data_IF_858744650166
#
_entry.id   IF_858744650166
#
_cell.length_a   1.000
_cell.length_b   1.000
_cell.length_c   1.000
_cell.angle_alpha   90.00
_cell.angle_beta   90.00
_cell.angle_gamma   90.00
#
_symmetry.space_group_name_H-M   'P 1'
#
loop_
_entity.id
_entity.type
_entity.pdbx_description
1 polymer ?
#
# COMPACT_ATOMS: atom_id res chain seq x y z
N UNK A 1 23.47 18.54 -5.06
CA UNK A 1 22.95 17.21 -5.18
C UNK A 1 22.56 16.78 -3.55
N UNK A 2 21.39 16.89 -4.02
CA UNK A 2 20.27 15.87 -2.42
C UNK A 2 20.97 14.39 -2.64
N UNK A 3 21.96 13.77 -2.11
CA UNK A 3 22.14 12.64 -2.24
C UNK A 3 21.02 11.43 -2.25
N UNK A 4 19.93 12.24 -1.49
CA UNK A 4 19.00 11.44 -0.39
C UNK A 4 18.02 11.55 -1.19
N UNK A 5 17.75 12.60 -2.46
CA UNK A 5 16.71 12.71 -3.37
C UNK A 5 16.46 11.46 -4.07
N UNK A 6 15.32 10.11 -4.18
CA UNK A 6 15.04 9.63 -5.76
C UNK A 6 14.85 10.51 -6.53
N UNK A 7 15.36 9.84 -7.72
CA UNK A 7 14.78 10.71 -9.12
C UNK A 7 13.41 10.37 -9.52
N UNK A 8 12.78 11.32 -9.91
CA UNK A 8 11.16 11.04 -10.75
C UNK A 8 11.24 11.36 -11.81
N UNK A 9 11.60 10.23 -12.36
CA UNK A 9 11.55 9.35 -13.64
C UNK A 9 11.10 10.34 -14.76
N UNK A 10 9.20 10.35 -14.28
CA UNK A 10 8.01 11.05 -15.14
C UNK A 10 8.15 12.60 -15.20
N UNK A 11 9.15 13.28 -14.78
CA UNK A 11 9.54 14.70 -14.31
C UNK A 11 10.86 14.64 -15.34
N UNK A 12 10.70 15.66 -16.19
CA UNK A 12 11.97 15.92 -17.55
C UNK A 12 13.37 16.12 -17.01
N UNK A 13 13.05 17.56 -15.54
CA UNK A 13 13.94 18.12 -15.01
C UNK A 13 14.65 16.78 -13.84
N UNK A 14 14.25 15.56 -13.72
CA UNK A 14 14.86 14.79 -13.12
C UNK A 14 15.94 13.57 -14.03
N UNK A 15 14.48 13.23 -14.74
CA UNK A 15 15.03 12.33 -16.00
C UNK A 15 16.47 12.59 -16.57
N UNK A 16 16.74 14.02 -16.80
CA UNK A 16 18.01 14.06 -17.14
C UNK A 16 19.08 13.59 -16.74
N UNK A 17 18.99 13.41 -15.69
CA UNK A 17 19.91 12.89 -14.25
C UNK A 17 20.28 11.45 -14.74
N UNK A 18 19.40 10.80 -14.96
CA UNK A 18 19.30 9.33 -15.21
C UNK A 18 20.52 8.13 -15.96
N UNK A 19 21.08 7.90 -15.38
CA UNK A 19 22.23 6.88 -16.26
C UNK A 19 21.72 6.12 -16.43
N UNK A 20 21.93 5.41 -17.59
CA UNK A 20 21.70 4.20 -17.54
C UNK A 20 22.74 3.07 -17.40
N UNK A 21 22.86 2.22 -16.55
CA UNK A 21 24.24 1.22 -16.12
C UNK A 21 23.74 -0.30 -16.39
N UNK A 22 22.78 -0.63 -17.25
CA UNK A 22 22.46 -2.01 -18.23
C UNK A 22 23.78 -2.48 -18.46
N UNK A 23 24.28 -2.07 -19.49
CA UNK A 23 25.61 -2.46 -19.90
C UNK A 23 26.81 -2.99 -18.74
N UNK A 24 26.84 -2.45 -17.77
CA UNK A 24 28.24 -2.81 -16.49
C UNK A 24 27.35 -3.31 -15.70
N UNK A 25 25.84 -3.64 -15.70
CA UNK A 25 25.58 -4.75 -15.00
C UNK A 25 25.04 -5.88 -15.02
N UNK A 26 24.83 -5.65 -16.70
CA UNK A 26 24.85 -6.66 -17.64
C UNK A 26 23.63 -7.38 -17.90
N UNK A 27 22.31 -6.76 -17.45
CA UNK A 27 21.13 -7.27 -17.86
C UNK A 27 20.39 -5.47 -17.60
N UNK A 28 19.36 -5.75 -18.01
CA UNK A 28 18.30 -4.06 -18.08
C UNK A 28 17.44 -4.69 -16.95
N UNK A 29 17.53 -4.87 -15.45
CA UNK A 29 16.53 -5.62 -14.78
C UNK A 29 14.90 -4.97 -14.58
N UNK A 30 15.02 -3.79 -15.20
CA UNK A 30 13.43 -2.96 -15.03
C UNK A 30 13.07 -3.61 -16.82
N UNK A 31 13.58 -3.80 -17.77
CA UNK A 31 12.92 -4.70 -19.15
C UNK A 31 12.90 -6.21 -18.45
N UNK A 32 13.31 -6.61 -17.20
CA UNK A 32 12.80 -7.99 -16.97
C UNK A 32 12.11 -8.09 -16.33
N UNK A 33 11.99 -7.57 -15.23
CA UNK A 33 10.58 -6.91 -14.15
C UNK A 33 9.28 -7.06 -14.87
N UNK A 34 9.61 -5.62 -15.71
CA UNK A 34 8.24 -5.58 -16.79
C UNK A 34 8.25 -6.78 -17.54
N UNK A 35 9.08 -7.56 -18.04
CA UNK A 35 8.67 -8.68 -18.65
C UNK A 35 7.91 -9.85 -17.81
N UNK A 36 8.24 -10.28 -16.82
CA UNK A 36 7.86 -10.68 -15.97
C UNK A 36 6.24 -10.46 -15.93
N UNK A 37 5.72 -8.95 -15.66
CA UNK A 37 4.67 -8.65 -15.58
C UNK A 37 3.63 -8.66 -16.75
N UNK A 38 4.53 -8.38 -17.69
CA UNK A 38 3.30 -8.00 -19.15
C UNK A 38 2.99 -9.62 -19.45
N UNK A 39 4.42 -10.86 -18.98
CA UNK A 39 3.99 -12.38 -19.79
C UNK A 39 3.03 -13.26 -19.04
N UNK A 40 2.84 -12.54 -17.65
CA UNK A 40 1.89 -13.28 -16.31
C UNK A 40 0.46 -13.43 -17.28
N UNK A 41 0.21 -12.17 -18.09
CA UNK A 41 -1.33 -11.76 -18.10
C UNK A 41 -2.11 -11.78 -16.95
N UNK A 42 -3.33 -12.59 -16.75
CA UNK A 42 -4.01 -12.53 -15.63
C UNK A 42 -3.46 -13.32 -14.24
N UNK A 43 -2.57 -14.00 -14.44
CA UNK A 43 -1.55 -14.56 -13.13
C UNK A 43 -1.04 -13.62 -12.39
N UNK A 44 -1.25 -13.35 -11.15
CA UNK A 44 -0.99 -12.67 -9.99
C UNK A 44 0.69 -12.96 -9.71
N UNK A 45 1.88 -12.37 -9.84
CA UNK A 45 2.88 -12.65 -9.46
C UNK A 45 3.36 -11.31 -8.38
N UNK A 46 4.56 -12.27 -7.93
CA UNK A 46 5.21 -11.75 -7.17
C UNK A 46 6.70 -11.32 -6.90
N UNK A 47 7.39 -10.53 -7.28
CA UNK A 47 8.52 -10.38 -7.34
C UNK A 47 9.41 -9.43 -6.43
N UNK A 48 10.48 -10.14 -6.06
CA UNK A 48 11.42 -9.41 -4.80
C UNK A 48 12.69 -8.61 -5.51
N UNK A 49 12.54 -7.47 -5.77
CA UNK A 49 14.12 -6.65 -5.89
C UNK A 49 14.88 -6.07 -5.31
N UNK A 50 15.87 -6.35 -5.10
CA UNK A 50 17.45 -6.81 -4.02
C UNK A 50 18.73 -5.90 -4.54
N UNK A 51 19.61 -5.47 -3.64
CA UNK A 51 20.34 -4.71 -4.14
C UNK A 51 21.06 -4.01 -2.49
N UNK A 52 22.17 -3.54 -2.90
CA UNK A 52 23.46 -2.78 -1.83
C UNK A 52 22.45 -1.39 -1.83
N UNK A 53 22.86 -1.32 -0.63
CA UNK A 53 21.86 0.12 -0.86
C UNK A 53 23.16 1.30 -1.45
N UNK A 54 22.51 2.28 -1.63
CA UNK A 54 22.75 2.87 -2.74
C UNK A 54 23.33 2.81 -4.05
N UNK A 55 22.70 1.64 -4.53
CA UNK A 55 22.53 0.82 -6.35
C UNK A 55 21.84 1.45 -6.76
N UNK A 56 20.95 2.15 -6.24
CA UNK A 56 19.61 2.99 -7.51
C UNK A 56 18.72 2.74 -7.15
N UNK A 57 18.44 0.97 -6.28
CA UNK A 57 17.43 0.09 -6.72
C UNK A 57 15.64 1.34 -6.76
N UNK A 58 15.69 2.65 -5.97
CA UNK A 58 14.51 3.63 -6.18
C UNK A 58 14.42 4.06 -7.13
N UNK A 59 15.37 4.07 -7.80
CA UNK A 59 15.70 4.94 -9.42
C UNK A 59 15.29 3.83 -10.31
N UNK A 60 15.59 2.76 -10.16
CA UNK A 60 15.10 1.42 -10.77
C UNK A 60 13.98 1.44 -10.57
N UNK A 61 13.37 1.61 -9.78
CA UNK A 61 11.64 1.23 -9.32
C UNK A 61 11.17 2.32 -9.97
N UNK A 62 11.30 3.71 -9.76
CA UNK A 62 10.99 4.52 -10.22
C UNK A 62 10.28 4.73 -12.05
N UNK A 63 11.78 4.53 -12.82
CA UNK A 63 11.95 3.72 -14.33
C UNK A 63 10.86 2.78 -14.54
N UNK A 64 10.80 1.61 -13.46
CA UNK A 64 9.37 0.20 -13.42
C UNK A 64 8.16 0.95 -13.63
N UNK A 65 7.93 1.98 -12.66
CA UNK A 65 6.47 3.06 -12.38
C UNK A 65 6.63 3.61 -14.08
N UNK A 66 7.19 4.11 -13.93
CA UNK A 66 7.00 5.27 -15.58
C UNK A 66 6.71 4.50 -16.47
N UNK A 67 7.47 3.05 -16.44
CA UNK A 67 7.39 2.40 -18.02
C UNK A 67 6.09 1.29 -18.16
N UNK A 68 5.65 0.94 -17.11
CA UNK A 68 4.16 0.00 -17.23
C UNK A 68 3.23 1.12 -17.17
N UNK A 69 3.17 2.33 -16.25
CA UNK A 69 2.11 3.65 -16.59
C UNK A 69 1.78 4.19 -18.28
N UNK A 70 3.08 3.96 -18.76
CA UNK A 70 3.27 4.30 -20.33
C UNK A 70 2.21 3.02 -21.09
N UNK A 71 2.36 1.96 -20.57
CA UNK A 71 1.69 0.54 -21.22
C UNK A 71 0.26 0.79 -20.64
N UNK A 72 -0.32 1.35 -19.91
CA UNK A 72 -1.80 1.25 -19.51
C UNK A 72 -1.74 0.75 -18.51
N UNK A 73 -0.71 0.38 -17.02
CA UNK A 73 -1.00 -0.22 -15.86
C UNK A 73 -1.10 0.97 -15.35
N UNK A 74 -2.11 0.60 -14.08
CA UNK A 74 -2.41 1.37 -12.95
C UNK A 74 -1.14 1.45 -11.72
N UNK A 75 -0.50 1.81 -11.15
CA UNK A 75 0.99 1.75 -10.43
C UNK A 75 0.35 2.51 -9.18
N UNK A 76 0.65 1.81 -8.35
CA UNK A 76 0.63 2.06 -6.68
C UNK A 76 2.06 2.10 -6.29
N UNK A 77 2.45 3.27 -6.34
CA UNK A 77 3.94 3.24 -5.91
C UNK A 77 4.14 4.11 -4.25
N UNK A 78 4.91 3.40 -3.74
CA UNK A 78 5.22 3.91 -2.23
C UNK A 78 6.59 3.49 -1.69
N UNK A 79 7.18 4.19 -0.27
CA UNK A 79 7.63 3.86 0.42
C UNK A 79 7.41 3.13 1.57
N UNK A 80 7.87 2.25 1.76
CA UNK A 80 7.80 2.31 3.22
C UNK A 80 7.92 2.58 4.40
N UNK A 81 8.87 3.58 4.46
CA UNK A 81 8.79 4.66 5.56
C UNK A 81 7.74 5.00 5.67
N UNK A 82 6.91 6.03 4.76
CA UNK A 82 5.78 6.81 5.03
C UNK A 82 4.74 6.52 5.98
N UNK A 83 4.61 5.21 5.45
CA UNK A 83 3.06 4.23 6.67
C UNK A 83 3.88 3.52 7.85
N UNK A 84 5.33 2.85 7.76
CA UNK A 84 6.13 2.12 8.91
C UNK A 84 6.98 2.43 9.38
N UNK A 85 6.69 1.84 11.02
CA UNK A 85 7.99 2.53 11.91
C UNK A 85 9.11 1.53 11.52
N UNK A 86 9.87 1.82 10.75
CA UNK A 86 11.02 0.88 10.32
C UNK A 86 12.01 0.39 11.11
N UNK A 87 11.70 1.04 12.57
CA UNK A 87 12.63 0.28 13.62
C UNK A 87 11.78 -1.25 14.56
N UNK A 88 10.24 -1.32 13.76
CA UNK A 88 9.61 -2.29 14.35
C UNK A 88 8.36 -2.65 13.24
N UNK A 89 8.36 -3.55 12.39
CA UNK A 89 8.04 -4.13 11.42
C UNK A 89 7.09 -5.60 11.72
N UNK A 90 6.14 -5.88 11.60
CA UNK A 90 5.55 -6.90 11.18
C UNK A 90 4.47 -6.79 10.19
N UNK A 91 4.42 -8.34 9.69
CA UNK A 91 3.58 -8.35 8.55
C UNK A 91 2.36 -8.38 8.58
N UNK A 92 1.65 -7.61 9.50
CA UNK A 92 0.62 -7.19 9.50
C UNK A 92 0.51 -5.97 9.26
N UNK A 93 1.67 -5.13 9.99
CA UNK A 93 1.15 -3.66 9.54
C UNK A 93 1.90 -3.91 7.90
N UNK A 94 2.82 -4.14 6.99
CA UNK A 94 2.73 -3.99 5.37
C UNK A 94 1.81 -4.33 4.99
N UNK A 95 0.43 -5.39 5.31
CA UNK A 95 -0.56 -5.58 5.01
C UNK A 95 -1.62 -4.79 4.91
N UNK A 96 -1.43 -3.67 5.95
CA UNK A 96 -2.31 -2.48 5.95
C UNK A 96 -1.62 -1.49 5.43
N UNK A 97 -0.03 -1.14 5.23
CA UNK A 97 0.34 -0.32 4.56
C UNK A 97 -0.10 -0.38 3.15
N UNK A 98 0.09 -1.59 2.44
CA UNK A 98 -0.28 -2.14 0.84
C UNK A 98 -2.00 -1.60 1.01
N UNK A 99 -2.54 -2.05 1.66
CA UNK A 99 -4.25 -1.87 1.94
C UNK A 99 -4.96 -0.50 1.73
N UNK A 100 -3.84 0.67 2.92
CA UNK A 100 -4.18 1.89 2.65
C UNK A 100 -3.65 2.50 1.54
N UNK A 101 -2.49 2.28 0.86
CA UNK A 101 -2.10 3.05 -0.43
C UNK A 101 -2.70 2.71 -1.50
N UNK A 102 -3.28 1.20 -2.06
CA UNK A 102 -3.77 0.50 -2.82
C UNK A 102 -5.45 1.25 -2.96
N UNK A 103 -6.08 1.63 -1.26
CA UNK A 103 -7.29 2.61 -1.47
C UNK A 103 -7.18 3.77 -1.53
N UNK A 104 -5.93 3.95 -1.05
CA UNK A 104 -5.83 6.06 -1.94
C UNK A 104 -5.70 6.03 -2.83
N UNK A 105 -4.89 5.02 -3.38
CA UNK A 105 -4.68 5.47 -5.64
C UNK A 105 -5.79 4.84 -6.25
N UNK A 106 -6.68 4.58 -5.43
CA UNK A 106 -7.83 3.68 -6.59
C UNK A 106 -9.21 4.67 -6.16
N UNK A 107 -8.74 5.68 -4.81
CA UNK A 107 -10.06 6.78 -4.79
C UNK A 107 -9.91 7.79 -5.82
N UNK A 108 -8.29 7.66 -5.61
CA UNK A 108 -7.82 9.25 -6.52
C UNK A 108 -8.26 9.21 -7.95
N UNK A 109 -8.74 7.71 -8.54
CA UNK A 109 -8.79 7.20 -9.87
C UNK A 109 -10.32 6.89 -10.47
N UNK A 110 -11.15 7.28 -9.04
CA UNK A 110 -12.73 7.30 -9.41
C UNK A 110 -12.90 5.76 -9.18
N UNK A 111 -12.33 4.56 -8.34
CA UNK A 111 -12.76 3.46 -8.93
C UNK A 111 -12.81 3.27 -7.04
N UNK A 112 -14.01 2.85 -7.03
CA UNK A 112 -15.00 2.31 -5.80
C UNK A 112 -15.10 1.18 -5.63
N UNK A 113 -14.32 1.06 -4.05
CA UNK A 113 -14.10 -0.96 -3.44
C UNK A 113 -15.27 -0.56 -2.47
N UNK A 114 -15.78 -1.44 -2.29
CA UNK A 114 -16.67 -2.25 -0.80
C UNK A 114 -16.70 -3.76 -0.31
N UNK A 115 -15.14 -3.48 0.29
CA UNK A 115 -14.69 -4.61 1.01
C UNK A 115 -15.14 -4.80 2.19
N UNK A 116 -16.68 -5.27 2.05
CA UNK A 116 -17.42 -5.38 3.35
C UNK A 116 -16.57 -6.34 4.52
N UNK A 117 -16.13 -7.51 4.52
CA UNK A 117 -14.86 -8.23 5.43
C UNK A 117 -13.91 -7.58 5.24
N UNK A 118 -13.11 -6.90 4.96
CA UNK A 118 -12.40 -6.60 5.35
C UNK A 118 -12.10 -4.84 6.26
N UNK A 119 -13.67 -4.05 5.95
CA UNK A 119 -14.37 -3.09 6.89
C UNK A 119 -14.38 -3.48 8.04
N UNK A 120 -15.12 -4.59 7.85
CA UNK A 120 -15.38 -5.02 9.68
C UNK A 120 -14.50 -5.45 10.47
N UNK A 121 -13.31 -6.35 9.80
CA UNK A 121 -12.18 -6.45 10.39
C UNK A 121 -11.51 -5.06 11.55
N UNK A 122 -11.41 -3.76 10.07
CA UNK A 122 -10.96 -2.43 10.76
C UNK A 122 -11.78 -2.27 11.82
N UNK A 123 -12.95 -2.61 11.69
CA UNK A 123 -13.63 -1.85 13.03
C UNK A 123 -13.58 -2.63 14.11
N UNK A 124 -13.60 -4.01 14.06
CA UNK A 124 -13.05 -4.77 15.06
C UNK A 124 -11.66 -4.32 15.79
N UNK A 125 -11.23 -4.20 14.53
CA UNK A 125 -9.43 -3.72 15.62
C UNK A 125 -9.44 -2.22 15.94
N UNK A 126 -10.48 -1.34 15.50
CA UNK A 126 -10.89 0.33 15.95
C UNK A 126 -11.43 0.15 17.05
N UNK A 127 -12.76 -0.55 17.21
CA UNK A 127 -13.08 -1.11 18.11
C UNK A 127 -12.32 -1.33 19.80
N UNK A 128 -11.52 -2.67 19.53
CA UNK A 128 -10.73 -2.94 20.60
C UNK A 128 -9.34 -1.56 20.91
N UNK A 129 -8.86 -0.72 20.01
CA UNK A 129 -8.05 0.14 20.51
C UNK A 129 -8.65 0.89 21.50
N UNK A 130 -10.08 1.22 20.92
CA UNK A 130 -11.30 2.61 21.63
C UNK A 130 -11.41 1.73 23.09
N UNK A 131 -11.73 1.18 23.35
CA UNK A 131 -11.64 0.43 24.48
C UNK A 131 -10.37 0.08 25.60
N UNK A 132 -9.00 -0.23 24.99
CA UNK A 132 -8.51 -0.74 25.77
C UNK A 132 -7.59 0.52 25.87
N UNK A 133 -7.65 1.83 25.07
CA UNK A 133 -6.59 2.67 25.01
C UNK A 133 -7.46 4.02 24.86
N UNK A 134 -6.97 4.95 26.52
CA UNK A 134 -7.78 5.69 26.93
C UNK A 134 -7.64 6.97 26.29
N UNK A 135 -8.58 8.01 25.71
CA UNK A 135 -8.23 9.31 25.07
C UNK A 135 -7.97 8.45 23.61
N UNK A 136 -8.09 7.45 23.13
CA UNK A 136 -8.05 7.25 21.66
C UNK A 136 -9.69 6.83 21.46
N UNK A 137 -9.77 7.55 19.94
CA UNK A 137 -11.12 7.86 19.12
C UNK A 137 -11.15 7.75 17.99
N UNK A 138 -10.72 6.16 17.30
CA UNK A 138 -10.49 5.92 16.32
C UNK A 138 -12.16 5.73 15.44
N UNK A 139 -12.31 6.39 14.52
CA UNK A 139 -13.40 6.05 13.85
C UNK A 139 -13.38 5.42 12.47
N UNK A 140 -13.64 4.13 12.16
CA UNK A 140 -13.51 3.76 10.37
C UNK A 140 -14.97 3.89 9.74
N UNK A 141 -14.82 4.76 8.80
CA UNK A 141 -16.26 5.23 8.34
C UNK A 141 -17.09 4.05 7.40
N UNK A 142 -18.22 4.01 8.06
CA UNK A 142 -19.35 3.24 7.19
C UNK A 142 -19.19 3.30 5.62
N UNK A 143 -19.55 2.88 4.93
CA UNK A 143 -19.61 2.86 3.30
C UNK A 143 -20.82 2.67 3.12
N UNK A 144 -20.69 4.02 2.38
CA UNK A 144 -22.75 4.16 2.33
C UNK A 144 -23.04 2.87 1.82
N UNK A 145 -24.49 2.32 2.24
CA UNK A 145 -25.43 1.19 1.89
C UNK A 145 -25.67 0.31 3.01
N UNK A 146 -24.83 0.16 4.09
CA UNK A 146 -25.20 -0.74 5.54
C UNK A 146 -25.83 0.03 6.31
N UNK A 147 -27.09 0.03 6.47
CA UNK A 147 -27.59 1.28 7.55
C UNK A 147 -27.66 0.48 8.71
N UNK A 148 -27.11 0.99 9.75
CA UNK A 148 -27.11 0.68 11.41
C UNK A 148 -27.70 1.99 11.94
N UNK A 149 -28.88 1.67 12.44
CA UNK A 149 -29.60 2.87 13.44
C UNK A 149 -28.62 3.00 14.88
N UNK A 150 -28.80 4.13 14.90
CA UNK A 150 -29.32 5.38 15.92
C UNK A 150 -27.69 5.75 16.46
N UNK A 151 -28.18 7.03 16.32
CA UNK A 151 -27.85 8.67 17.43
C UNK A 151 -27.03 8.66 17.67
N UNK A 152 -26.18 9.82 16.77
CA UNK A 152 -25.63 10.91 17.06
C UNK A 152 -25.43 11.42 15.65
N UNK A 153 -26.31 12.87 15.84
CA UNK A 153 -26.36 14.15 14.37
C UNK A 153 -25.24 14.21 13.91
N UNK A 154 -24.25 14.03 13.01
CA UNK A 154 -23.65 14.23 12.51
C UNK A 154 -24.03 14.61 10.59
N UNK A 155 -24.55 15.91 10.44
CA UNK A 155 -24.85 16.10 8.81
C UNK A 155 -23.67 15.36 8.00
N UNK A 156 -24.01 14.86 6.95
CA UNK A 156 -23.06 14.26 5.89
C UNK A 156 -23.07 15.28 5.10
N UNK A 157 -22.38 16.58 5.13
CA UNK A 157 -22.33 17.42 3.83
C UNK A 157 -21.05 16.90 3.29
N UNK A 158 -20.90 16.35 2.30
CA UNK A 158 -20.01 15.23 1.33
C UNK A 158 -19.05 15.50 1.50
N UNK A 159 -18.88 14.60 2.07
CA UNK A 159 -17.23 13.95 2.36
C UNK A 159 -17.70 12.55 2.86
N UNK A 160 -17.53 11.47 1.84
CA UNK A 160 -17.68 10.33 2.28
C UNK A 160 -16.37 9.68 2.62
N UNK A 161 -16.11 9.22 3.95
CA UNK A 161 -15.06 8.98 4.59
C UNK A 161 -14.57 7.52 3.58
N UNK A 162 -13.65 8.37 3.22
CA UNK A 162 -12.99 6.90 2.82
C UNK A 162 -12.68 5.72 3.28
N UNK A 163 -12.14 4.16 2.33
CA UNK A 163 -11.80 3.36 2.98
C UNK A 163 -10.16 3.70 3.30
N UNK A 164 -9.87 4.14 2.81
CA UNK A 164 -8.04 5.20 2.67
C UNK A 164 -7.80 5.59 3.83
N UNK A 165 -8.63 6.19 4.26
CA UNK A 165 -8.73 7.11 5.76
C UNK A 165 -9.26 6.80 6.86
N UNK A 166 -9.83 5.43 7.15
CA UNK A 166 -10.00 4.43 8.05
C UNK A 166 -8.81 3.84 8.69
N UNK A 167 -8.00 3.26 7.23
CA UNK A 167 -7.09 2.48 7.24
C UNK A 167 -6.10 3.37 7.58
N UNK A 168 -5.65 4.62 7.15
CA UNK A 168 -4.96 5.59 7.03
C UNK A 168 -4.58 6.45 9.24
N UNK A 169 -6.17 6.46 9.44
CA UNK A 169 -6.63 6.50 11.21
C UNK A 169 -5.63 5.55 11.95
N UNK A 170 -5.72 3.82 11.27
CA UNK A 170 -5.07 3.32 12.51
C UNK A 170 -3.41 2.95 11.93
N UNK A 171 -3.41 3.16 10.80
CA UNK A 171 -1.43 3.10 10.18
C UNK A 171 -0.79 4.45 10.95
N UNK A 172 -1.26 5.30 11.04
CA UNK A 172 -0.79 6.32 11.64
C UNK A 172 -0.48 6.06 13.21
N UNK A 173 -1.52 6.22 14.15
CA UNK A 173 -2.17 5.57 15.16
C UNK A 173 -0.66 4.60 15.19
N UNK A 174 -0.94 3.57 14.87
CA UNK A 174 0.08 2.57 14.97
C UNK A 174 1.63 2.52 14.63
N UNK A 175 1.70 3.72 13.92
CA UNK A 175 3.14 4.04 13.80
C UNK A 175 3.30 4.68 14.40
N UNK A 176 2.92 5.99 15.47
CA UNK A 176 3.46 7.21 16.34
C UNK A 176 3.22 6.12 18.01
N UNK A 177 2.23 5.15 18.20
CA UNK A 177 2.33 4.79 19.50
C UNK A 177 2.56 3.05 19.33
N UNK A 178 3.47 3.17 20.55
CA UNK A 178 4.21 1.52 20.13
C UNK A 178 2.82 0.53 21.10
N UNK A 179 2.36 1.27 21.91
CA UNK A 179 1.24 0.16 22.72
C UNK A 179 0.14 0.16 21.57
N UNK A 180 -0.18 0.75 20.72
CA UNK A 180 -1.25 1.01 20.24
C UNK A 180 -0.83 -0.16 18.58
N UNK A 181 0.15 -0.03 18.35
CA UNK A 181 0.61 -1.21 17.37
C UNK A 181 0.91 -2.87 17.95
N UNK A 182 1.62 -2.58 19.70
CA UNK A 182 1.31 -4.09 19.87
C UNK A 182 -0.01 -4.57 19.82
N UNK A 183 -1.11 -3.70 20.55
CA UNK A 183 -2.42 -4.17 20.54
C UNK A 183 -3.35 -4.73 19.06
N UNK A 184 -2.79 -3.81 18.13
CA UNK A 184 -3.46 -3.80 16.78
C UNK A 184 -2.85 -4.96 16.06
N UNK A 185 -1.35 -5.59 16.48
CA UNK A 185 -0.97 -7.00 15.94
C UNK A 185 -1.27 -7.93 16.21
N UNK A 186 -1.55 -8.01 17.90
CA UNK A 186 -2.30 -8.78 18.80
C UNK A 186 -3.18 -9.32 18.13
N UNK A 187 -4.39 -8.21 17.77
CA UNK A 187 -5.48 -8.69 17.17
C UNK A 187 -5.28 -9.30 15.86
N UNK A 188 -4.80 -9.31 14.95
CA UNK A 188 -4.74 -8.84 13.70
C UNK A 188 -3.98 -10.48 13.62
N UNK A 189 -2.86 -10.58 14.20
CA UNK A 189 -1.67 -11.52 13.96
C UNK A 189 -2.45 -13.09 13.91
N UNK A 190 -3.24 -13.53 14.61
CA UNK A 190 -4.32 -14.68 14.39
C UNK A 190 -4.96 -15.04 13.40
N UNK A 191 -5.37 -13.25 12.64
CA UNK A 191 -6.03 -13.59 11.71
C UNK A 191 -5.09 -12.84 10.21
N UNK A 192 -3.88 -13.12 10.45
CA UNK A 192 -2.93 -13.00 9.10
C UNK A 192 -3.51 -13.65 7.66
N UNK A 193 -4.04 -14.76 7.52
CA UNK A 193 -4.10 -15.58 6.58
C UNK A 193 -5.87 -15.26 6.02
N UNK A 194 -5.94 -14.61 6.82
CA UNK A 194 -7.74 -14.06 7.05
C UNK A 194 -7.20 -12.61 6.12
N UNK A 195 -6.62 -12.14 6.20
CA UNK A 195 -6.08 -10.77 6.09
C UNK A 195 -5.84 -10.90 4.93
N UNK A 196 -4.66 -11.75 3.95
CA UNK A 196 -4.43 -11.88 3.12
C UNK A 196 -5.07 -12.17 2.21
N UNK A 197 -6.15 -13.11 2.77
CA UNK A 197 -7.47 -13.49 1.53
C UNK A 197 -8.49 -12.48 1.37
N UNK A 198 -8.85 -11.55 2.26
CA UNK A 198 -9.76 -10.56 2.45
C UNK A 198 -9.06 -9.54 1.22
N UNK A 199 -7.62 -9.20 1.49
CA UNK A 199 -7.17 -8.06 0.79
C UNK A 199 -6.91 -8.47 -0.64
N UNK A 200 -6.49 -9.55 -0.75
CA UNK A 200 -6.24 -10.42 -2.46
C UNK A 200 -7.76 -10.16 -3.05
N UNK A 201 -8.84 -10.70 -2.30
CA UNK A 201 -9.55 -11.23 -2.89
C UNK A 201 -10.85 -9.63 -3.24
N UNK A 202 -10.95 -8.96 -2.10
CA UNK A 202 -11.82 -7.98 -1.56
C UNK A 202 -11.22 -6.26 -2.40
N UNK A 203 -10.12 -6.63 -2.05
CA UNK A 203 -9.36 -5.42 -2.69
C UNK A 203 -8.48 -5.63 -4.13
N UNK A 204 -7.45 -6.50 -4.23
CA UNK A 204 -6.56 -6.09 -5.35
C UNK A 204 -7.20 -6.81 -6.23
N UNK A 205 -8.30 -7.88 -6.85
CA UNK A 205 -8.68 -8.17 -7.27
C UNK A 205 -9.96 -7.77 -7.76
N UNK A 206 -10.53 -6.94 -7.13
CA UNK A 206 -11.33 -6.03 -6.83
C UNK A 206 -11.49 -5.22 -7.99
N UNK A 207 -10.36 -4.37 -7.22
CA UNK A 207 -9.70 -3.30 -7.62
C UNK A 207 -8.53 -3.53 -9.56
N UNK A 208 -8.40 -4.62 -9.39
CA UNK A 208 -7.65 -5.01 -10.73
C UNK A 208 -8.59 -5.16 -12.02
N UNK A 209 -9.66 -5.81 -11.65
CA UNK A 209 -10.82 -5.98 -12.39
C UNK A 209 -11.60 -4.52 -12.91
N UNK A 210 -11.88 -3.99 -12.02
CA UNK A 210 -12.38 -2.74 -12.11
C UNK A 210 -11.80 -1.73 -13.17
N UNK A 211 -10.37 -1.85 -12.62
CA UNK A 211 -9.65 -1.05 -13.83
C UNK A 211 -9.22 -1.64 -15.28
N UNK A 212 -9.36 -2.72 -15.18
CA UNK A 212 -9.08 -3.73 -16.49
C UNK A 212 -11.09 -3.06 -17.09
N UNK A 213 -11.18 -2.88 -16.91
CA UNK A 213 -13.08 -2.79 -17.19
C UNK A 213 -12.96 -1.15 -17.39
N UNK A 214 -12.22 -0.02 -16.95
CA UNK A 214 -11.59 0.81 -17.37
C UNK A 214 -11.09 1.20 -18.23
N UNK A 215 -10.03 -0.04 -19.06
CA UNK A 215 -9.49 0.18 -20.34
C UNK A 215 -7.88 0.06 -19.48
N UNK A 216 -7.69 -0.14 -18.48
CA UNK A 216 -6.33 -0.35 -17.93
C UNK A 216 -5.65 -1.77 -18.23
N UNK A 217 -4.53 -1.82 -18.12
CA UNK A 217 -3.80 -3.30 -18.19
C UNK A 217 -3.82 -4.33 -16.91
N UNK A 218 -4.26 -3.51 -16.03
CA UNK A 218 -3.93 -3.73 -14.77
C UNK A 218 -3.27 -3.27 -13.70
N UNK A 219 -3.17 -3.98 -12.89
CA UNK A 219 -3.24 -2.82 -11.62
C UNK A 219 -1.52 -4.10 -10.76
N UNK A 220 -0.42 -2.88 -10.72
CA UNK A 220 0.86 -3.13 -9.98
C UNK A 220 1.05 -2.55 -8.79
N UNK A 221 1.61 -3.16 -7.66
CA UNK A 221 2.13 -2.28 -6.62
C UNK A 221 3.21 -2.26 -6.19
N UNK A 222 4.26 -1.43 -6.20
CA UNK A 222 5.39 -1.45 -5.77
C UNK A 222 5.67 -0.80 -4.07
N UNK A 223 6.56 -1.45 -3.97
CA UNK A 223 6.80 -1.05 -2.50
C UNK A 223 8.15 -1.29 -2.17
N UNK A 224 8.58 -0.04 -1.96
CA UNK A 224 10.29 0.41 -2.44
C UNK A 224 10.84 0.54 -0.52
N UNK A 225 11.82 0.04 -0.47
CA UNK A 225 13.23 0.64 0.91
C UNK A 225 12.52 -0.56 1.93
N UNK A 226 11.79 -1.38 1.74
CA UNK A 226 11.45 -2.58 2.69
C UNK A 226 12.68 -3.41 3.07
N UNK A 227 14.01 -3.41 2.72
CA UNK A 227 15.52 -3.90 2.79
C UNK A 227 15.81 -2.71 4.16
N UNK A 228 15.15 -1.38 4.80
CA UNK A 228 15.38 -0.74 5.21
C UNK A 228 15.00 -1.07 6.95
N UNK A 229 13.94 -2.18 6.95
CA UNK A 229 13.90 -2.53 8.44
C UNK A 229 14.59 -3.09 8.95
N UNK A 230 14.86 -2.48 10.75
CA UNK A 230 16.26 -3.07 11.59
C UNK A 230 15.50 -4.53 11.48
N UNK A 231 16.98 -5.65 10.94
CA UNK A 231 17.01 -6.68 11.69
C UNK A 231 16.95 -7.49 12.83
N UNK A 232 16.83 -5.98 13.68
CA UNK A 232 16.66 -6.44 15.26
C UNK A 232 15.82 -7.98 15.76
N UNK A 233 15.00 -7.57 14.68
CA UNK A 233 13.73 -9.47 14.77
C UNK A 233 14.72 -10.87 14.74
N UNK A 234 15.93 -10.75 14.28
CA UNK A 234 16.51 -12.45 14.36
C UNK A 234 17.50 -12.58 15.68
N UNK A 235 16.68 -12.67 16.30
CA UNK A 235 16.62 -13.16 18.18
C UNK A 235 16.03 -14.31 18.28
#
# INVERSE_FOLDING_TARGET
CNPSKTLDLSKPEDAQYYIDFSEVRGSDVVNELKRTIVLSGDEPTCQLFTGHIGCGKSTELSRLKTTLEKQGYHVVYFESSEDLDMADVDISDILLAIAKQVSKSLEAANVRLVPNRFQQMLQGAADLLNSEVTGLKLKIPEIAGVKMADDVGIRAEDGAYSLSFGIGELTTKAKDSRDVRSLLRQHLEPRINTILEVINNELIDTANQQLIDQGKAGLVVIVDNLDRIDNKLRG
#
